data_IF_681649261478
#
_entry.id   IF_681649261478
#
_cell.length_a   1.000
_cell.length_b   1.000
_cell.length_c   1.000
_cell.angle_alpha   90.00
_cell.angle_beta   90.00
_cell.angle_gamma   90.00
#
_symmetry.space_group_name_H-M   'P 1'
#
loop_
_entity.id
_entity.type
_entity.pdbx_description
1 polymer ?
#
# COMPACT_ATOMS: atom_id res chain seq x y z
N UNK A 1 17.90 -17.16 -2.82
CA UNK A 1 16.49 -16.27 -2.46
C UNK A 1 15.40 -16.78 -2.94
N UNK A 2 14.07 -17.05 -1.97
CA UNK A 2 12.85 -17.50 -2.26
C UNK A 2 12.29 -16.31 -3.13
N UNK A 3 11.57 -17.40 -4.68
CA UNK A 3 10.75 -16.55 -5.12
C UNK A 3 10.03 -16.03 -4.82
N UNK A 4 9.19 -14.52 -4.80
CA UNK A 4 8.52 -14.22 -4.69
C UNK A 4 7.27 -14.58 -5.15
N UNK A 5 6.00 -14.69 -4.14
CA UNK A 5 4.80 -15.50 -4.49
C UNK A 5 3.43 -14.57 -4.71
N UNK A 6 2.98 -14.74 -5.83
CA UNK A 6 1.57 -13.83 -6.07
C UNK A 6 0.70 -14.39 -6.22
N UNK A 7 -0.55 -13.65 -5.35
CA UNK A 7 -2.26 -14.36 -5.86
C UNK A 7 -2.64 -13.75 -6.40
N UNK A 8 -3.16 -14.50 -7.75
CA UNK A 8 -4.76 -13.34 -8.67
C UNK A 8 -5.38 -13.89 -7.96
N UNK A 9 -6.65 -12.70 -7.60
CA UNK A 9 -8.19 -13.35 -7.43
C UNK A 9 -8.76 -12.41 -8.37
N UNK A 10 -9.20 -13.15 -9.27
CA UNK A 10 -10.09 -13.02 -10.67
C UNK A 10 -11.17 -13.96 -11.22
N UNK A 11 -12.23 -13.85 -11.07
CA UNK A 11 -13.25 -14.61 -11.26
C UNK A 11 -13.52 -15.00 -12.95
N UNK A 12 -12.81 -13.78 -13.74
CA UNK A 12 -13.22 -14.46 -15.41
C UNK A 12 -11.74 -15.15 -15.69
N UNK A 13 -11.72 -16.41 -16.36
CA UNK A 13 -10.82 -17.45 -16.53
C UNK A 13 -9.97 -17.02 -16.96
N UNK A 14 -9.96 -16.23 -18.47
CA UNK A 14 -9.45 -15.56 -19.39
C UNK A 14 -8.46 -14.49 -18.75
N UNK A 15 -9.00 -13.92 -18.24
CA UNK A 15 -8.15 -12.91 -17.50
C UNK A 15 -7.48 -13.15 -16.38
N UNK A 16 -7.57 -14.18 -15.60
CA UNK A 16 -6.92 -14.83 -14.52
C UNK A 16 -5.69 -15.84 -15.25
N UNK A 17 -6.21 -16.53 -16.49
CA UNK A 17 -5.13 -17.36 -16.98
C UNK A 17 -4.11 -16.24 -17.76
N UNK A 18 -4.23 -15.19 -18.29
CA UNK A 18 -3.72 -14.06 -18.90
C UNK A 18 -2.93 -13.59 -18.06
N UNK A 19 -3.08 -13.09 -16.54
CA UNK A 19 -2.43 -12.47 -15.52
C UNK A 19 -1.30 -13.65 -14.84
N UNK A 20 -1.60 -14.72 -14.92
CA UNK A 20 -0.94 -16.10 -14.62
C UNK A 20 0.55 -16.45 -15.11
N UNK A 21 -0.27 -16.37 -16.46
CA UNK A 21 1.30 -16.28 -17.64
C UNK A 21 1.86 -15.27 -17.32
N UNK A 22 1.19 -13.71 -17.52
CA UNK A 22 2.00 -12.91 -17.44
C UNK A 22 3.28 -12.61 -16.26
N UNK A 23 2.68 -13.10 -15.04
CA UNK A 23 3.67 -13.14 -13.86
C UNK A 23 4.82 -14.52 -13.56
N UNK A 24 3.94 -15.63 -14.24
CA UNK A 24 5.30 -16.26 -14.43
C UNK A 24 6.14 -15.78 -15.63
N UNK A 25 5.98 -15.69 -16.55
CA UNK A 25 6.74 -14.96 -17.05
C UNK A 25 8.12 -13.99 -16.97
N UNK A 26 7.17 -13.12 -15.83
CA UNK A 26 8.03 -12.56 -15.33
C UNK A 26 9.29 -13.16 -14.48
N UNK A 27 9.04 -14.35 -14.04
CA UNK A 27 9.64 -15.38 -13.01
C UNK A 27 9.42 -15.28 -11.90
N UNK A 28 8.07 -15.07 -11.72
CA UNK A 28 7.63 -15.17 -10.11
C UNK A 28 6.70 -16.33 -9.80
N UNK A 29 6.66 -16.71 -8.76
CA UNK A 29 5.80 -18.12 -8.37
C UNK A 29 4.12 -17.70 -8.10
N UNK A 30 3.21 -17.88 -9.16
CA UNK A 30 1.37 -17.62 -9.44
C UNK A 30 1.02 -18.62 -8.66
N UNK A 31 -0.25 -18.19 -7.71
CA UNK A 31 -0.82 -19.18 -7.38
C UNK A 31 -2.12 -18.39 -7.49
N UNK A 32 -3.54 -18.94 -7.87
CA UNK A 32 -5.11 -18.43 -8.28
C UNK A 32 -5.69 -18.95 -7.36
N UNK A 33 -7.10 -17.53 -7.32
CA UNK A 33 -8.22 -17.71 -6.53
C UNK A 33 -9.53 -17.27 -7.81
N UNK A 34 -10.44 -18.12 -7.62
CA UNK A 34 -11.78 -17.36 -8.09
C UNK A 34 -12.78 -16.36 -7.42
N UNK A 35 -12.29 -16.64 -6.13
CA UNK A 35 -13.26 -16.03 -5.13
C UNK A 35 -12.28 -15.06 -3.96
N UNK A 36 -13.06 -14.74 -3.25
CA UNK A 36 -12.67 -14.73 -1.68
C UNK A 36 -12.37 -15.75 -0.74
N UNK A 37 -13.35 -16.90 -0.98
CA UNK A 37 -12.77 -17.97 0.16
C UNK A 37 -12.02 -18.51 -0.29
N UNK A 38 -11.70 -18.67 -2.10
CA UNK A 38 -10.19 -19.62 -2.05
C UNK A 38 -8.87 -18.69 -1.95
N UNK A 39 -9.40 -17.29 -2.31
CA UNK A 39 -7.79 -16.76 -1.61
C UNK A 39 -7.74 -16.82 -0.09
N UNK A 40 -8.56 -17.01 0.54
CA UNK A 40 -8.29 -17.21 1.91
C UNK A 40 -7.77 -18.93 2.52
N UNK A 41 -8.10 -19.52 1.61
CA UNK A 41 -7.33 -20.84 1.53
C UNK A 41 -6.06 -20.97 1.43
N UNK A 42 -5.67 -20.20 0.33
CA UNK A 42 -4.41 -19.91 -0.63
C UNK A 42 -3.03 -19.00 0.66
N UNK A 43 -4.19 -18.13 1.19
CA UNK A 43 -3.41 -17.33 1.86
C UNK A 43 -2.89 -17.76 3.36
N UNK A 44 -3.62 -19.22 3.22
CA UNK A 44 -3.33 -20.00 5.02
C UNK A 44 -2.06 -21.01 4.91
N UNK A 45 -2.18 -21.20 3.54
CA UNK A 45 -1.17 -22.22 3.02
C UNK A 45 -0.14 -21.59 2.11
N UNK A 46 0.28 -20.69 1.45
CA UNK A 46 1.12 -20.46 1.05
C UNK A 46 1.87 -18.65 1.53
N UNK A 47 3.60 -18.43 1.56
CA UNK A 47 3.81 -17.37 2.14
C UNK A 47 3.26 -16.51 0.89
N UNK A 48 2.28 -15.50 0.74
CA UNK A 48 2.37 -14.61 -0.30
C UNK A 48 2.67 -13.21 -0.25
N UNK A 49 3.29 -12.43 -1.28
CA UNK A 49 4.39 -11.62 -0.91
C UNK A 49 3.30 -10.29 -1.85
N UNK A 50 2.35 -10.53 -2.66
CA UNK A 50 1.36 -9.94 -3.44
C UNK A 50 0.62 -10.44 -3.50
N UNK A 51 -1.08 -9.86 -3.30
CA UNK A 51 -2.28 -10.16 -4.04
C UNK A 51 -2.92 -9.19 -5.06
N UNK A 52 -2.88 -9.38 -6.12
CA UNK A 52 -3.32 -8.60 -7.33
C UNK A 52 -4.98 -9.16 -7.69
N UNK A 53 -5.98 -8.39 -7.34
CA UNK A 53 -7.15 -8.80 -6.87
C UNK A 53 -8.02 -7.81 -8.08
N UNK A 54 -9.25 -8.23 -8.52
CA UNK A 54 -10.36 -7.61 -9.09
C UNK A 54 -11.22 -7.25 -8.01
N UNK A 55 -11.93 -5.81 -8.14
CA UNK A 55 -13.38 -5.59 -7.51
C UNK A 55 -13.96 -6.12 -7.20
N UNK A 56 -14.57 -6.51 -8.58
CA UNK A 56 -15.73 -7.04 -8.81
C UNK A 56 -15.87 -8.73 -8.83
N UNK A 57 -15.79 -9.04 -7.78
CA UNK A 57 -15.44 -10.72 -7.73
C UNK A 57 -17.10 -10.90 -7.30
N UNK A 58 -17.34 -12.15 -7.34
CA UNK A 58 -19.12 -13.08 -6.99
C UNK A 58 -18.98 -13.01 -5.45
N UNK A 59 -19.68 -13.07 -4.52
CA UNK A 59 -20.16 -13.10 -3.01
C UNK A 59 -19.63 -12.27 -2.70
N UNK A 60 -18.35 -11.83 -2.18
CA UNK A 60 -18.01 -10.81 -1.24
C UNK A 60 -16.90 -9.50 -2.31
N UNK A 61 -17.16 -8.27 -2.90
CA UNK A 61 -16.66 -7.61 -3.37
C UNK A 61 -15.11 -7.39 -2.83
N UNK A 62 -14.37 -7.20 -3.68
CA UNK A 62 -12.59 -7.26 -3.42
C UNK A 62 -12.68 -6.46 -2.52
N UNK A 63 -13.40 -5.00 -2.80
CA UNK A 63 -12.75 -3.76 -1.20
C UNK A 63 -13.22 -4.53 0.11
N UNK A 64 -14.56 -5.34 0.73
CA UNK A 64 -14.51 -5.65 1.50
C UNK A 64 -12.77 -6.56 1.99
N UNK A 65 -12.97 -7.47 0.99
CA UNK A 65 -11.75 -8.93 1.10
C UNK A 65 -10.84 -8.28 1.40
N UNK A 66 -9.87 -6.85 0.54
CA UNK A 66 -9.10 -6.12 1.23
C UNK A 66 -8.89 -5.92 2.25
N UNK A 67 -10.28 -5.02 2.53
CA UNK A 67 -9.63 -4.54 4.26
C UNK A 67 -10.17 -5.30 5.13
N UNK A 68 -10.71 -6.22 5.43
CA UNK A 68 -10.47 -8.13 5.86
C UNK A 68 -8.79 -8.19 5.90
N UNK A 69 -8.15 -8.36 5.08
CA UNK A 69 -6.75 -8.62 4.39
C UNK A 69 -5.77 -8.09 4.97
N UNK A 70 -5.89 -6.60 5.21
CA UNK A 70 -5.42 -5.58 5.56
C UNK A 70 -5.44 -5.83 7.42
N UNK A 71 -6.27 -6.31 7.71
CA UNK A 71 -6.41 -6.49 9.67
C UNK A 71 -5.54 -7.52 9.74
N UNK A 72 -5.43 -8.21 9.09
CA UNK A 72 -4.46 -9.86 9.67
C UNK A 72 -3.18 -9.61 9.20
N UNK A 73 -3.06 -9.39 7.79
CA UNK A 73 -1.58 -9.22 6.93
C UNK A 73 -1.44 -7.78 6.10
N UNK A 74 -0.15 -7.78 6.23
CA UNK A 74 0.80 -6.45 5.30
C UNK A 74 1.49 -6.79 4.40
N UNK A 75 0.29 -7.57 3.40
CA UNK A 75 0.70 -8.24 1.98
C UNK A 75 0.87 -6.97 1.12
N UNK A 76 1.50 -7.02 0.10
CA UNK A 76 1.19 -6.11 -1.07
C UNK A 76 0.00 -6.17 -1.96
N UNK A 77 -0.66 -5.40 -1.97
CA UNK A 77 -1.99 -5.73 -2.61
C UNK A 77 -2.18 -4.48 -3.97
N UNK A 78 -2.73 -5.17 -5.41
CA UNK A 78 -2.70 -3.97 -6.63
C UNK A 78 -4.67 -4.23 -6.52
N UNK A 79 -5.24 -3.64 -7.17
CA UNK A 79 -6.45 -3.43 -7.42
C UNK A 79 -6.30 -3.36 -8.86
N UNK A 80 -7.20 -4.13 -9.63
CA UNK A 80 -7.34 -4.35 -10.72
C UNK A 80 -9.26 -3.61 -11.37
N UNK A 81 -9.92 -2.96 -11.76
CA UNK A 81 -10.94 -2.00 -11.70
C UNK A 81 -11.40 -1.88 -13.06
N UNK A 82 -12.75 -1.79 -13.01
CA UNK A 82 -14.01 -1.62 -14.22
C UNK A 82 -13.60 0.07 -14.69
N UNK A 83 -13.59 0.85 -16.28
CA UNK A 83 -13.52 2.17 -15.93
C UNK A 83 -14.40 3.25 -15.32
N UNK A 84 -15.65 3.04 -14.79
CA UNK A 84 -16.60 3.40 -14.50
C UNK A 84 -16.74 3.73 -12.70
N UNK A 85 -15.49 3.36 -12.52
CA UNK A 85 -15.53 3.71 -10.83
C UNK A 85 -14.52 4.08 -10.16
N UNK A 86 -14.61 5.83 -10.04
CA UNK A 86 -13.52 6.73 -9.93
C UNK A 86 -13.93 6.61 -8.10
N UNK A 87 -15.37 6.03 -8.04
CA UNK A 87 -15.72 6.35 -6.70
C UNK A 87 -14.88 4.23 -5.94
N UNK A 88 -14.62 3.40 -7.15
CA UNK A 88 -14.45 1.91 -6.42
C UNK A 88 -12.53 2.37 -6.03
N UNK A 89 -12.18 3.13 -7.18
CA UNK A 89 -10.48 3.63 -7.05
C UNK A 89 -10.08 4.50 -5.58
N UNK A 90 -10.94 5.24 -5.58
CA UNK A 90 -11.00 6.19 -4.36
C UNK A 90 -10.80 5.43 -2.78
N UNK A 91 -11.99 4.18 -2.90
CA UNK A 91 -12.57 3.55 -1.81
C UNK A 91 -11.48 2.40 -2.01
N UNK A 92 -10.97 2.05 -2.89
CA UNK A 92 -10.08 0.42 -2.64
C UNK A 92 -8.58 1.96 -2.38
N UNK A 93 -8.13 3.06 -2.21
CA UNK A 93 -7.07 3.55 -1.80
C UNK A 93 -7.61 4.16 -0.37
N UNK A 94 -9.11 4.18 -0.15
CA UNK A 94 -9.16 4.45 1.16
C UNK A 94 -9.26 3.08 1.77
N UNK A 95 -9.39 1.95 1.64
CA UNK A 95 -9.19 0.80 2.68
C UNK A 95 -7.21 0.21 2.23
N UNK A 96 -6.58 0.43 1.83
CA UNK A 96 -5.31 0.48 1.96
C UNK A 96 -4.63 -0.15 0.90
N UNK A 97 -5.12 -0.41 -0.42
CA UNK A 97 -4.34 -0.54 -1.46
C UNK A 97 -3.18 -0.12 -1.63
N UNK A 98 -2.03 -0.87 -1.91
CA UNK A 98 -1.01 -0.23 -2.58
C UNK A 98 -1.03 0.35 -3.50
N UNK A 99 -1.58 -0.14 -4.43
CA UNK A 99 -1.74 0.99 -6.08
C UNK A 99 -3.03 0.50 -6.40
N UNK A 100 -3.38 0.69 -7.78
CA UNK A 100 -4.79 0.04 -8.68
C UNK A 100 -4.31 0.27 -9.77
N UNK A 101 -4.74 -0.67 -11.10
CA UNK A 101 -5.04 -0.41 -12.51
C UNK A 101 -6.41 -0.65 -12.71
N UNK A 102 -6.75 0.40 -13.96
CA UNK A 102 -8.07 0.09 -14.66
C UNK A 102 -8.23 -0.90 -15.62
N UNK A 103 -8.76 -1.73 -15.80
CA UNK A 103 -9.12 -2.26 -17.00
C UNK A 103 -9.76 -1.47 -18.45
N UNK A 104 -9.27 -1.62 -19.45
CA UNK A 104 -7.80 -2.49 -19.53
C UNK A 104 -6.75 -2.19 -19.71
N UNK A 105 -5.72 -2.52 -19.23
CA UNK A 105 -4.59 -2.34 -18.23
C UNK A 105 -3.21 -2.69 -19.20
N UNK A 106 -2.15 -2.19 -19.05
CA UNK A 106 -1.23 -2.51 -20.03
C UNK A 106 -0.23 -3.31 -19.57
N UNK A 107 -0.38 -4.73 -19.95
CA UNK A 107 0.73 -6.05 -18.89
C UNK A 107 2.01 -5.38 -18.43
N UNK A 108 2.80 -4.49 -19.06
CA UNK A 108 4.02 -3.71 -19.09
C UNK A 108 3.92 -2.87 -17.31
N UNK A 109 2.43 -2.45 -17.74
CA UNK A 109 2.80 -1.52 -16.17
C UNK A 109 2.20 -1.98 -15.04
N UNK A 110 1.52 -2.87 -15.08
CA UNK A 110 0.72 -3.85 -14.59
C UNK A 110 2.32 -4.68 -13.53
N UNK A 111 2.99 -5.42 -14.33
CA UNK A 111 4.42 -5.97 -14.06
C UNK A 111 5.37 -4.87 -13.43
N UNK A 112 5.72 -3.63 -13.97
CA UNK A 112 6.57 -2.67 -13.23
C UNK A 112 5.88 -2.63 -11.74
N UNK A 113 4.99 -2.33 -11.72
CA UNK A 113 4.42 -1.48 -10.40
C UNK A 113 4.12 -3.12 -9.46
N UNK A 114 3.72 -4.27 -9.82
CA UNK A 114 4.17 -5.60 -8.72
C UNK A 114 5.71 -5.51 -8.61
N UNK A 115 6.70 -5.31 -9.46
CA UNK A 115 7.63 -5.29 -9.17
C UNK A 115 8.61 -4.46 -8.46
N UNK A 116 8.05 -3.29 -8.65
CA UNK A 116 8.15 -2.34 -7.81
C UNK A 116 7.68 -2.71 -5.99
N UNK A 117 6.85 -2.94 -6.11
CA UNK A 117 5.92 -3.20 -4.53
C UNK A 117 6.96 -4.77 -4.36
N UNK A 118 6.97 -5.31 -4.85
CA UNK A 118 8.36 -6.64 -4.51
C UNK A 118 9.39 -6.37 -4.63
N UNK A 119 10.35 -6.31 -5.12
CA UNK A 119 11.24 -5.57 -5.22
C UNK A 119 12.10 -4.55 -3.86
N UNK A 120 10.84 -3.96 -2.97
CA UNK A 120 10.86 -3.34 -2.19
C UNK A 120 10.71 -4.74 -0.43
N UNK A 121 10.48 -5.86 -1.21
CA UNK A 121 9.94 -6.66 -0.45
C UNK A 121 11.18 -7.51 -0.27
N UNK A 122 12.06 -8.02 -1.34
CA UNK A 122 13.00 -9.04 -1.61
C UNK A 122 14.46 -7.95 -1.40
N UNK A 123 14.32 -6.99 -1.46
CA UNK A 123 15.70 -5.73 -1.62
C UNK A 123 15.76 -5.31 -0.54
N UNK A 124 15.88 -5.89 1.38
CA UNK A 124 16.45 -5.47 2.32
C UNK A 124 17.79 -6.29 2.17
N UNK A 125 19.18 -5.46 1.84
CA UNK A 125 20.39 -5.71 2.18
C UNK A 125 19.68 -6.02 3.71
N UNK A 126 20.73 -7.15 4.43
CA UNK A 126 21.01 -8.02 5.52
C UNK A 126 21.69 -6.19 6.12
N UNK A 127 21.00 -5.60 6.69
CA UNK A 127 21.84 -4.42 7.82
C UNK A 127 21.58 -4.77 8.88
N UNK A 128 22.16 -4.90 9.64
CA UNK A 128 22.58 -5.60 11.11
C UNK A 128 21.10 -4.88 11.94
N UNK A 129 20.95 -5.22 13.12
CA UNK A 129 19.91 -5.07 13.79
C UNK A 129 19.81 -3.58 14.64
N UNK A 130 20.17 -3.08 13.60
CA UNK A 130 19.39 -1.34 14.04
C UNK A 130 18.05 -1.09 14.57
N UNK A 131 17.83 -1.42 15.60
CA UNK A 131 16.66 -1.02 16.05
C UNK A 131 16.16 0.22 15.39
N UNK A 132 15.73 0.57 14.76
CA UNK A 132 15.09 2.17 14.33
C UNK A 132 14.17 2.49 14.84
N UNK A 133 14.15 3.16 16.05
CA UNK A 133 12.71 3.54 16.58
C UNK A 133 13.03 4.99 15.92
N UNK A 134 11.92 5.66 15.49
CA UNK A 134 11.91 7.10 15.24
C UNK A 134 11.06 7.48 16.48
N UNK A 135 11.35 8.32 17.28
CA UNK A 135 10.26 8.85 17.97
C UNK A 135 9.79 10.48 18.07
N UNK A 136 8.68 10.51 17.80
CA UNK A 136 8.13 12.45 18.00
C UNK A 136 6.57 12.53 18.24
N UNK A 137 6.85 13.25 18.81
CA UNK A 137 5.47 14.15 19.71
C UNK A 137 4.90 12.81 20.81
N UNK A 138 5.82 12.11 20.96
CA UNK A 138 5.47 10.72 22.29
C UNK A 138 4.79 9.22 21.32
N UNK A 139 4.64 9.54 19.72
CA UNK A 139 4.58 8.04 18.86
C UNK A 139 5.75 7.28 19.11
N UNK A 140 5.98 6.45 18.87
CA UNK A 140 7.06 5.63 18.09
C UNK A 140 6.83 4.63 16.70
N UNK A 141 7.89 5.03 15.88
CA UNK A 141 7.68 4.15 14.79
C UNK A 141 8.50 3.04 14.93
N UNK A 142 8.35 1.56 14.70
CA UNK A 142 9.33 0.74 14.73
C UNK A 142 9.79 0.83 13.08
N UNK A 143 10.82 0.77 12.72
CA UNK A 143 10.67 0.60 10.68
C UNK A 143 10.99 -0.70 10.60
N UNK A 144 10.90 -1.30 11.39
CA UNK A 144 11.12 -3.02 10.91
C UNK A 144 9.77 -3.83 11.19
N UNK A 145 9.11 -2.98 11.67
CA UNK A 145 7.78 -4.22 11.84
C UNK A 145 6.80 -3.21 11.26
N UNK A 146 7.39 -1.96 11.16
CA UNK A 146 6.43 -0.80 10.25
C UNK A 146 5.03 -1.01 11.61
N UNK A 147 5.57 -0.90 12.74
CA UNK A 147 4.03 -0.53 13.79
C UNK A 147 3.92 1.06 14.61
N UNK A 148 3.69 1.98 14.11
CA UNK A 148 3.25 3.29 14.61
C UNK A 148 2.93 2.65 16.73
N UNK A 149 3.10 3.49 16.98
CA UNK A 149 3.14 3.00 18.62
C UNK A 149 2.21 4.37 19.16
N UNK A 150 1.15 4.38 19.50
CA UNK A 150 0.76 5.74 20.08
C UNK A 150 1.06 6.05 21.77
N UNK A 151 1.46 7.19 22.11
CA UNK A 151 1.46 7.87 23.72
C UNK A 151 0.77 6.95 24.67
N UNK A 152 -0.31 6.58 24.08
CA UNK A 152 -1.06 5.43 25.12
C UNK A 152 -0.48 3.90 25.13
N UNK A 153 0.18 3.28 24.16
CA UNK A 153 0.97 2.27 23.94
C UNK A 153 -0.05 1.58 23.40
N UNK A 154 -0.90 1.88 22.69
CA UNK A 154 -1.99 1.36 21.35
C UNK A 154 -0.85 1.27 20.27
N UNK A 155 -0.46 0.11 19.44
CA UNK A 155 0.21 -0.11 18.68
C UNK A 155 -0.90 -1.14 17.55
N UNK A 156 -0.10 -0.13 16.35
CA UNK A 156 -1.06 -0.03 14.32
C UNK A 156 -0.05 -0.55 13.72
N UNK A 157 -0.11 -1.47 13.07
CA UNK A 157 0.68 -1.66 11.68
C UNK A 157 0.40 -1.03 10.70
N UNK A 158 1.29 0.26 9.60
CA UNK A 158 0.98 0.55 8.86
C UNK A 158 0.91 -0.06 7.65
N UNK A 159 0.22 0.22 6.90
CA UNK A 159 0.16 -0.19 5.43
C UNK A 159 1.41 0.37 5.11
N UNK A 160 2.03 -0.23 3.77
CA UNK A 160 3.53 0.16 3.35
C UNK A 160 3.54 1.71 2.74
N UNK A 161 2.21 2.01 1.66
CA UNK A 161 2.81 3.24 1.75
C UNK A 161 2.33 4.06 2.71
N UNK A 162 1.51 4.49 3.63
CA UNK A 162 1.66 5.10 4.93
C UNK A 162 2.49 5.07 5.36
N UNK A 163 3.58 4.13 5.87
CA UNK A 163 4.63 3.85 6.51
C UNK A 163 5.74 5.25 5.68
N UNK A 164 5.69 4.53 4.15
CA UNK A 164 7.06 5.19 3.64
C UNK A 164 6.61 7.17 3.45
N UNK A 165 5.41 7.26 3.16
CA UNK A 165 4.97 8.61 3.05
C UNK A 165 5.64 9.19 4.71
N UNK A 166 5.08 8.47 5.71
CA UNK A 166 5.82 9.10 7.05
C UNK A 166 7.03 9.50 7.13
N UNK A 167 7.41 7.78 6.78
CA UNK A 167 9.13 8.00 6.98
C UNK A 167 9.70 9.14 6.40
N UNK A 168 9.53 9.05 5.05
CA UNK A 168 10.10 10.35 4.71
C UNK A 168 10.22 11.79 5.11
N UNK A 169 8.91 11.64 5.56
CA UNK A 169 8.33 13.06 5.97
C UNK A 169 8.98 13.70 7.75
N UNK A 170 9.36 12.34 8.69
CA UNK A 170 9.90 11.87 9.31
C UNK A 170 11.46 12.48 9.23
N UNK A 171 12.24 11.90 7.73
CA UNK A 171 13.63 12.35 7.72
C UNK A 171 13.87 13.47 7.86
N UNK A 172 13.30 14.50 6.91
CA UNK A 172 13.26 15.83 6.85
C UNK A 172 12.17 16.72 7.52
N UNK A 173 11.97 16.77 8.53
CA UNK A 173 11.06 17.50 9.29
C UNK A 173 11.00 19.24 8.50
N UNK A 174 9.96 19.49 8.82
CA UNK A 174 9.61 20.81 8.17
C UNK A 174 9.83 20.94 6.58
N UNK A 175 10.05 19.93 6.01
CA UNK A 175 10.35 20.15 4.68
C UNK A 175 8.90 19.45 3.74
N UNK A 176 8.81 20.49 2.54
CA UNK A 176 7.83 20.55 1.66
C UNK A 176 7.57 19.70 0.76
N UNK A 177 7.17 18.60 0.41
CA UNK A 177 7.39 16.88 -0.18
C UNK A 177 6.09 17.74 -1.29
N UNK A 178 6.60 17.84 -2.43
CA UNK A 178 5.12 17.45 -3.65
C UNK A 178 3.83 16.38 -3.94
N UNK A 179 3.44 16.41 -4.42
CA UNK A 179 2.48 14.94 -4.66
C UNK A 179 3.34 14.41 -5.30
N UNK A 180 3.93 14.77 -6.77
CA UNK A 180 5.23 14.11 -7.39
C UNK A 180 6.40 13.58 -6.75
N UNK A 181 6.75 13.98 -5.94
CA UNK A 181 8.02 13.14 -4.96
C UNK A 181 7.31 12.20 -3.82
N UNK A 182 5.93 12.63 -3.16
CA UNK A 182 5.47 11.42 -2.22
C UNK A 182 5.09 10.52 -3.21
N UNK A 183 4.30 10.42 -4.22
CA UNK A 183 3.45 9.34 -5.07
C UNK A 183 4.85 8.42 -5.52
N UNK A 184 6.11 9.04 -5.77
CA UNK A 184 7.21 8.52 -6.09
C UNK A 184 8.11 7.59 -5.17
N UNK A 185 7.96 7.78 -4.00
CA UNK A 185 8.36 7.38 -3.05
C UNK A 185 7.91 6.39 -2.34
N UNK A 186 6.44 6.78 -2.96
CA UNK A 186 5.58 5.47 -1.92
C UNK A 186 5.45 4.27 -2.51
N UNK A 187 5.20 4.41 -4.31
CA UNK A 187 5.04 3.35 -4.92
C UNK A 187 5.73 3.34 -6.30
N UNK A 188 7.35 4.06 -6.69
CA UNK A 188 7.61 4.09 -7.57
C UNK A 188 7.25 4.67 -9.01
N UNK A 189 6.62 4.90 -8.70
CA UNK A 189 5.31 5.64 -10.63
C UNK A 189 5.66 6.79 -10.27
N UNK A 190 4.94 8.07 -11.29
CA UNK A 190 4.95 8.98 -12.01
C UNK A 190 3.06 9.62 -11.64
N UNK A 191 3.17 10.70 -11.20
CA UNK A 191 1.81 11.33 -10.53
C UNK A 191 1.09 11.58 -12.07
N UNK A 192 -0.17 11.30 -11.78
CA UNK A 192 -1.24 10.92 -12.77
C UNK A 192 -1.68 12.33 -12.78
N UNK A 193 -2.99 12.90 -13.74
CA UNK A 193 -3.96 13.45 -13.88
C UNK A 193 -5.08 13.05 -13.23
N UNK A 194 -5.49 13.98 -12.21
CA UNK A 194 -6.57 13.73 -11.43
C UNK A 194 -6.15 12.04 -10.41
N UNK A 195 -5.09 12.04 -9.72
CA UNK A 195 -4.28 11.05 -8.80
C UNK A 195 -4.29 11.65 -7.78
N UNK A 196 -5.21 10.94 -6.82
CA UNK A 196 -5.79 11.14 -5.30
C UNK A 196 -4.97 10.11 -4.72
N UNK A 197 -3.80 9.63 -4.91
CA UNK A 197 -3.28 8.28 -3.94
C UNK A 197 -2.84 9.18 -2.55
N UNK A 198 -2.12 9.97 -2.99
CA UNK A 198 -0.99 11.13 -1.85
C UNK A 198 -2.18 11.86 -0.99
N UNK A 199 -3.63 12.50 -1.85
CA UNK A 199 -4.01 13.13 -0.83
C UNK A 199 -4.90 12.02 0.20
N UNK A 200 -5.16 10.61 -0.35
CA UNK A 200 -6.15 9.72 0.63
C UNK A 200 -5.13 9.16 1.83
N UNK A 201 -3.97 8.78 0.91
CA UNK A 201 -2.54 8.15 1.98
C UNK A 201 -2.27 9.37 3.15
N UNK A 202 -2.50 10.65 3.11
CA UNK A 202 -1.94 11.72 4.31
C UNK A 202 -3.19 11.69 5.13
N UNK A 203 -4.72 11.68 4.37
CA UNK A 203 -5.40 11.74 5.55
C UNK A 203 -5.89 10.46 6.45
N UNK A 204 -5.15 9.53 5.79
CA UNK A 204 -5.38 7.71 6.61
C UNK A 204 -3.85 7.98 7.52
N UNK A 205 -2.61 8.71 7.30
CA UNK A 205 -1.83 8.91 8.68
C UNK A 205 -2.30 9.48 9.33
N UNK A 206 -2.94 11.17 9.14
CA UNK A 206 -3.94 11.86 10.01
C UNK A 206 -4.26 11.07 10.93
N UNK A 207 -5.69 9.82 10.00
CA UNK A 207 -6.60 9.41 11.25
C UNK A 207 -6.06 8.75 12.36
N UNK A 208 -4.96 8.37 12.68
CA UNK A 208 -3.85 7.56 13.23
C UNK A 208 -3.70 8.22 14.25
N UNK A 209 -3.30 9.60 14.26
CA UNK A 209 -2.68 10.58 15.38
C UNK A 209 -3.41 12.10 15.61
N UNK A 210 -4.55 11.87 14.23
CA UNK A 210 -5.04 13.26 14.55
C UNK A 210 -6.27 12.83 15.11
N UNK A 211 -6.74 13.90 16.03
CA UNK A 211 -8.16 13.24 16.40
C UNK A 211 -9.18 14.40 15.55
N UNK A 212 -8.95 15.68 15.20
CA UNK A 212 -9.82 16.38 14.10
C UNK A 212 -9.02 16.26 12.77
N UNK A 213 -8.99 15.76 11.94
CA UNK A 213 -8.76 15.29 10.31
C UNK A 213 -8.72 17.25 9.92
N UNK A 214 -9.27 17.95 9.89
CA UNK A 214 -9.56 19.25 9.24
C UNK A 214 -9.05 20.37 9.87
N UNK A 215 -7.97 19.76 11.15
CA UNK A 215 -6.98 20.63 11.87
C UNK A 215 -5.60 20.04 12.13
N UNK A 216 -5.15 19.54 11.32
CA UNK A 216 -3.71 18.51 11.08
C UNK A 216 -2.48 19.30 12.23
N UNK A 217 -2.32 18.84 13.59
CA UNK A 217 -1.43 18.89 13.95
C UNK A 217 0.38 18.40 13.41
N UNK A 218 -0.01 17.53 13.23
CA UNK A 218 1.21 16.77 13.12
C UNK A 218 1.97 16.83 11.24
N UNK A 219 0.73 16.68 10.49
CA UNK A 219 1.06 16.99 8.67
C UNK A 219 0.24 18.21 8.07
N UNK A 220 0.78 19.15 7.83
CA UNK A 220 0.24 20.14 7.41
C UNK A 220 -0.07 20.30 6.07
N UNK A 221 -0.89 21.11 5.66
CA UNK A 221 -1.19 20.98 3.78
C UNK A 221 -0.82 22.60 2.98
N UNK A 222 0.10 22.34 2.74
CA UNK A 222 0.47 23.76 1.90
C UNK A 222 0.35 23.74 0.53
N UNK A 223 -1.25 24.47 0.64
CA UNK A 223 -1.88 24.90 -0.38
C UNK A 223 -1.12 25.50 -1.87
N UNK A 224 -1.42 24.41 -2.74
CA UNK A 224 -0.44 24.49 -3.96
C UNK A 224 0.66 23.70 -4.31
N UNK A 225 1.84 23.41 -2.66
CA UNK A 225 2.77 22.94 -2.98
C UNK A 225 3.04 21.88 -2.75
N UNK A 226 2.23 20.69 -1.58
CA UNK A 226 2.04 19.63 -0.90
C UNK A 226 2.22 19.61 0.20
N UNK A 227 2.49 18.81 1.24
CA UNK A 227 2.82 18.16 2.47
C UNK A 227 3.78 18.17 3.61
N UNK A 228 3.82 18.68 4.54
CA UNK A 228 4.79 18.73 5.26
C UNK A 228 4.44 18.41 6.78
N UNK A 229 5.48 17.75 7.11
CA UNK A 229 5.75 17.08 8.84
C UNK A 229 6.17 18.57 9.92
N UNK A 230 5.20 18.58 10.52
CA UNK A 230 5.25 19.70 11.35
C UNK A 230 6.05 19.64 12.94
N UNK A 231 5.40 18.36 13.15
CA UNK A 231 5.89 18.02 14.21
C UNK A 231 7.67 17.83 15.02
N UNK A 232 7.53 17.32 16.32
CA UNK A 232 9.04 17.22 16.82
C UNK A 232 9.06 15.64 17.16
N UNK A 233 10.40 15.59 16.49
CA UNK A 233 11.51 14.17 16.45
C UNK A 233 11.54 14.65 18.08
N UNK A 234 11.36 13.31 18.67
CA UNK A 234 11.96 13.18 20.05
C UNK A 234 13.63 12.12 19.85
N UNK A 235 14.34 13.03 20.21
CA UNK A 235 15.72 12.60 20.67
C UNK A 235 15.81 11.21 21.28
#
# INVERSE_FOLDING_TARGET
>A
MQTPVILIVEDEEVTRLNLVNLFQGEGYDVIEAVNGEEMYLKLEQNPVNLVVMDINLPGKNGLILARELRQKENIGLIFLTGRDSEVDRILGLEIGADDYLTKPFNPRELTIRARNLLGRTVAQPVVEEHKSIVKFNGWTLDENSRNLTSPTGMARRLPKGEYRALRLMLDTPGKIFTREQLIRHMTGRELRPNDRTVDVTIRRIRKHFESDIDSPELISTIHGEGYRFVGKIDK
#
